data_IF_441622173987
#
_entry.id   IF_441622173987
#
_cell.length_a   1.000
_cell.length_b   1.000
_cell.length_c   1.000
_cell.angle_alpha   90.00
_cell.angle_beta   90.00
_cell.angle_gamma   90.00
#
_symmetry.space_group_name_H-M   'P 1'
#
loop_
_entity.id
_entity.type
_entity.pdbx_description
1 polymer ?
#
# COMPACT_ATOMS: atom_id res chain seq x y z
N UNK A 1 -26.46 29.90 -0.27
CA UNK A 1 -26.11 29.32 0.71
C UNK A 1 -25.13 27.96 0.09
N UNK A 2 -24.24 27.69 -0.14
CA UNK A 2 -23.50 26.54 -1.00
C UNK A 2 -23.34 25.84 0.11
N UNK A 3 -24.21 24.48 0.60
CA UNK A 3 -23.37 23.90 1.47
C UNK A 3 -22.39 22.65 0.06
N UNK A 4 -20.79 22.74 1.12
CA UNK A 4 -19.73 22.49 0.52
C UNK A 4 -20.22 20.89 1.19
N UNK A 5 -20.56 19.44 -0.03
CA UNK A 5 -20.71 18.22 0.67
C UNK A 5 -19.31 18.11 1.08
N UNK A 6 -19.13 17.51 2.41
CA UNK A 6 -18.27 16.74 3.00
C UNK A 6 -18.55 15.44 2.40
N UNK A 7 -17.82 15.23 1.08
CA UNK A 7 -17.82 13.79 0.72
C UNK A 7 -16.37 13.00 1.80
N UNK A 8 -17.51 12.63 2.33
CA UNK A 8 -16.96 11.32 3.25
C UNK A 8 -15.58 10.60 2.40
N UNK A 9 -14.71 9.97 2.91
CA UNK A 9 -13.96 8.78 1.81
C UNK A 9 -14.73 7.32 2.51
N UNK A 10 -15.29 6.48 1.22
CA UNK A 10 -15.87 5.34 1.35
C UNK A 10 -14.89 4.17 1.88
N UNK A 11 -14.13 4.90 2.31
CA UNK A 11 -13.05 3.92 3.43
C UNK A 11 -14.06 2.97 4.28
N UNK A 12 -13.40 1.48 3.92
CA UNK A 12 -13.92 0.72 4.50
C UNK A 12 -13.13 -0.93 5.01
N UNK A 13 -13.29 -1.13 5.86
CA UNK A 13 -12.84 -2.89 5.69
C UNK A 13 -13.47 -3.92 4.79
N UNK A 14 -13.33 -4.94 4.55
CA UNK A 14 -13.82 -5.76 3.99
C UNK A 14 -13.51 -7.11 3.68
N UNK A 15 -13.80 -8.29 4.17
CA UNK A 15 -13.39 -9.52 4.10
C UNK A 15 -13.47 -10.36 2.69
N UNK A 16 -12.62 -10.61 2.24
CA UNK A 16 -12.26 -11.67 1.18
C UNK A 16 -11.82 -12.86 1.21
N UNK A 17 -12.83 -13.83 1.18
CA UNK A 17 -12.23 -15.28 1.95
C UNK A 17 -11.25 -15.25 3.51
N UNK A 18 -10.65 -15.96 3.71
CA UNK A 18 -9.55 -15.89 4.75
C UNK A 18 -8.88 -14.50 5.39
N UNK A 19 -8.72 -13.12 4.31
CA UNK A 19 -8.59 -12.12 4.93
C UNK A 19 -9.44 -10.84 5.01
N UNK A 20 -8.48 -10.30 6.20
CA UNK A 20 -9.19 -8.96 6.25
C UNK A 20 -8.79 -7.85 5.65
N UNK A 21 -9.27 -6.67 5.31
CA UNK A 21 -8.94 -5.95 3.51
C UNK A 21 -9.15 -4.67 4.28
N UNK A 22 -8.59 -3.83 4.20
CA UNK A 22 -8.88 -2.11 4.21
C UNK A 22 -8.68 -1.36 3.35
N UNK A 23 -9.94 -0.81 2.31
CA UNK A 23 -10.31 -0.42 0.81
C UNK A 23 -9.92 1.14 1.82
N UNK A 24 -8.69 1.83 0.93
CA UNK A 24 -8.61 3.25 1.43
C UNK A 24 -8.81 4.14 -0.22
N UNK A 25 -9.89 4.36 -0.54
CA UNK A 25 -10.06 5.24 -1.09
C UNK A 25 -9.72 6.91 -1.69
N UNK A 26 -9.71 7.30 -0.43
CA UNK A 26 -8.77 8.39 -0.50
C UNK A 26 -7.38 8.40 -1.00
N UNK A 27 -6.40 7.36 -0.59
CA UNK A 27 -5.26 7.01 -0.50
C UNK A 27 -5.05 6.00 -1.93
N UNK A 28 -6.05 5.81 -2.95
CA UNK A 28 -6.12 5.06 -3.53
C UNK A 28 -5.05 3.19 -3.51
N UNK A 29 -5.76 3.24 -2.16
CA UNK A 29 -4.99 1.86 -1.74
C UNK A 29 -5.58 0.61 -1.14
N UNK A 30 -5.48 -0.19 -0.85
CA UNK A 30 -5.71 -1.41 -0.41
C UNK A 30 -4.68 -1.91 0.47
N UNK A 31 -5.49 -2.12 2.17
CA UNK A 31 -4.31 -2.57 2.88
C UNK A 31 -4.53 -3.99 3.24
N UNK A 32 -3.71 -5.14 3.17
CA UNK A 32 -4.15 -6.65 4.10
C UNK A 32 -3.71 -6.57 5.00
N UNK A 33 -4.85 -6.21 6.13
CA UNK A 33 -4.79 -5.94 7.51
C UNK A 33 -4.46 -7.55 8.00
N UNK A 34 -5.12 -8.36 7.89
CA UNK A 34 -5.41 -9.99 8.38
C UNK A 34 -5.14 -10.90 7.02
N UNK A 35 -4.53 -12.49 7.55
CA UNK A 35 -4.52 -13.46 6.40
C UNK A 35 -4.51 -14.59 7.15
N UNK A 36 -4.92 -15.56 7.27
CA UNK A 36 -4.91 -16.70 7.92
C UNK A 36 -3.29 -17.65 7.21
N UNK A 37 -3.40 -18.30 6.07
CA UNK A 37 -2.43 -18.72 5.12
C UNK A 37 -2.36 -17.96 3.83
N UNK A 38 -0.97 -17.22 3.64
CA UNK A 38 -0.33 -16.67 2.59
C UNK A 38 -0.66 -17.80 1.73
N UNK A 39 -1.20 -17.76 0.71
CA UNK A 39 -1.09 -18.30 -0.74
C UNK A 39 -1.34 -18.02 -1.81
N UNK A 40 -0.07 -17.95 -3.35
CA UNK A 40 0.00 -17.14 -4.44
C UNK A 40 -1.74 -16.81 -4.48
N UNK A 41 -2.61 -17.86 -4.85
CA UNK A 41 -4.10 -17.53 -5.33
C UNK A 41 -4.45 -16.53 -4.23
N UNK A 42 -4.09 -16.73 -2.89
CA UNK A 42 -5.08 -15.88 -2.39
C UNK A 42 -4.41 -14.43 -2.27
N UNK A 43 -3.04 -14.13 -2.83
CA UNK A 43 -2.65 -12.74 -3.04
C UNK A 43 -2.88 -12.68 -4.57
N UNK A 44 -3.25 -13.13 -5.17
CA UNK A 44 -3.59 -13.10 -6.78
C UNK A 44 -5.06 -12.60 -7.01
N UNK A 45 -5.80 -12.86 -6.03
CA UNK A 45 -7.24 -12.87 -5.53
C UNK A 45 -7.35 -11.41 -4.89
N UNK A 46 -6.30 -11.30 -4.10
CA UNK A 46 -6.53 -9.74 -3.57
C UNK A 46 -6.34 -8.45 -4.67
N UNK A 47 -5.29 -8.99 -5.25
CA UNK A 47 -5.07 -8.03 -6.65
C UNK A 47 -5.66 -7.83 -7.22
N UNK A 48 -6.43 -8.81 -7.94
CA UNK A 48 -7.40 -8.63 -9.25
C UNK A 48 -9.03 -7.68 -7.81
N UNK A 49 -8.39 -8.04 -6.89
CA UNK A 49 -9.86 -7.39 -6.13
C UNK A 49 -9.68 -5.80 -6.23
N UNK A 50 -8.21 -5.53 -5.73
CA UNK A 50 -7.99 -4.28 -6.05
C UNK A 50 -8.10 -3.54 -7.10
N UNK A 51 -8.00 -4.37 -7.86
CA UNK A 51 -7.97 -3.69 -9.59
C UNK A 51 -9.68 -3.80 -9.87
N UNK A 52 -10.27 -4.75 -9.72
CA UNK A 52 -11.59 -4.48 -9.74
C UNK A 52 -12.36 -3.49 -8.57
N UNK A 53 -11.59 -2.88 -7.56
CA UNK A 53 -12.13 -1.51 -6.89
C UNK A 53 -11.40 -0.50 -7.50
N UNK A 54 -10.52 -0.15 -8.57
CA UNK A 54 -9.86 0.95 -9.38
C UNK A 54 -8.77 1.46 -8.15
N UNK A 55 -8.40 0.61 -7.22
CA UNK A 55 -6.93 0.77 -6.07
C UNK A 55 -5.77 1.08 -6.45
N UNK A 56 -4.61 1.87 -6.79
CA UNK A 56 -3.59 2.15 -7.07
C UNK A 56 -2.43 1.23 -6.93
N UNK A 57 -2.62 0.74 -5.44
CA UNK A 57 -1.58 -0.03 -4.70
C UNK A 57 -1.81 -1.01 -3.46
N UNK A 58 -1.22 -2.07 -3.25
CA UNK A 58 -1.62 -2.70 -1.93
C UNK A 58 -0.63 -2.86 -1.18
N UNK A 59 -1.03 -2.40 0.11
CA UNK A 59 0.17 -2.66 0.75
C UNK A 59 0.00 -3.59 1.83
N UNK A 60 1.09 -4.21 2.73
CA UNK A 60 1.13 -4.96 3.75
C UNK A 60 2.03 -5.11 5.07
N UNK A 61 1.61 -5.29 6.12
CA UNK A 61 2.86 -5.63 7.34
C UNK A 61 2.75 -7.17 7.41
N UNK A 62 3.82 -7.57 6.82
CA UNK A 62 4.28 -8.35 6.78
C UNK A 62 5.16 -9.65 8.13
N UNK A 63 4.87 -10.30 8.77
CA UNK A 63 6.60 -11.40 9.24
C UNK A 63 6.98 -11.61 8.29
N UNK A 64 8.33 -11.36 8.80
CA UNK A 64 9.43 -11.96 8.10
C UNK A 64 9.43 -13.69 7.50
N UNK A 65 8.71 -14.49 8.00
CA UNK A 65 8.57 -15.42 7.35
C UNK A 65 7.80 -15.55 6.08
N UNK A 66 6.77 -14.67 5.80
CA UNK A 66 5.62 -14.09 4.73
C UNK A 66 6.41 -13.74 3.32
N UNK A 67 7.74 -12.42 3.82
CA UNK A 67 8.66 -11.45 2.41
C UNK A 67 8.37 -12.53 1.60
N UNK A 68 9.28 -13.57 1.76
CA UNK A 68 9.40 -14.50 0.48
C UNK A 68 8.11 -14.77 -0.91
N UNK A 69 6.95 -15.21 0.25
CA UNK A 69 5.81 -15.40 -0.50
C UNK A 69 5.43 -13.98 -1.36
N UNK A 70 5.44 -12.90 -0.93
CA UNK A 70 5.14 -11.43 -0.53
C UNK A 70 6.07 -11.27 -2.41
N UNK A 71 7.47 -11.08 -2.16
CA UNK A 71 8.45 -11.00 -2.91
C UNK A 71 8.05 -12.10 -4.78
N UNK A 72 7.77 -13.00 -4.00
CA UNK A 72 7.33 -13.98 -5.01
C UNK A 72 6.16 -13.88 -6.03
N UNK A 73 5.76 -12.94 -5.43
CA UNK A 73 4.30 -12.39 -5.93
C UNK A 73 4.54 -10.89 -6.83
N UNK A 74 5.09 -10.46 -6.63
CA UNK A 74 6.01 -9.47 -6.97
C UNK A 74 5.76 -7.95 -6.13
N UNK A 75 5.58 -8.10 -4.58
CA UNK A 75 5.53 -7.07 -3.88
C UNK A 75 7.37 -6.54 -4.00
N UNK A 76 7.59 -5.64 -3.61
CA UNK A 76 8.92 -4.82 -3.01
C UNK A 76 8.71 -4.56 -1.27
N UNK A 77 9.76 -5.01 -0.69
CA UNK A 77 9.66 -3.93 0.56
C UNK A 77 10.28 -2.65 0.94
N UNK A 78 9.73 -1.79 1.58
CA UNK A 78 9.36 -0.43 1.81
C UNK A 78 10.38 -0.35 2.73
N UNK A 79 10.12 -1.26 4.06
CA UNK A 79 11.12 -0.71 5.25
C UNK A 79 10.41 -1.63 6.25
N UNK A 80 10.96 -1.71 7.47
CA UNK A 80 10.23 -2.35 8.89
C UNK A 80 10.33 -1.98 9.56
N UNK A 81 9.10 -2.15 10.47
CA UNK A 81 8.96 -1.34 11.74
C UNK A 81 9.00 -2.57 12.81
N UNK A 82 9.88 -1.86 13.65
CA UNK A 82 10.68 -2.77 14.96
C UNK A 82 9.61 -2.86 15.69
N UNK A 83 9.19 -4.05 16.27
CA UNK A 83 8.26 -4.23 17.29
C UNK A 83 6.75 -4.07 17.09
N UNK A 84 6.68 -3.71 15.87
CA UNK A 84 4.91 -4.05 15.61
C UNK A 84 4.00 -5.37 16.08
N UNK A 85 4.51 -6.46 15.36
CA UNK A 85 3.84 -7.46 15.73
C UNK A 85 4.12 -7.95 17.44
N UNK A 86 3.91 -6.81 18.22
CA UNK A 86 3.91 -7.82 19.63
C UNK A 86 5.50 -8.03 20.21
N UNK A 87 6.08 -6.90 20.01
CA UNK A 87 7.52 -7.53 19.71
C UNK A 87 8.14 -7.63 19.04
N UNK A 88 7.42 -8.27 17.78
CA UNK A 88 8.53 -8.66 16.08
C UNK A 88 8.25 -7.94 15.45
N UNK A 89 9.33 -8.12 14.21
CA UNK A 89 9.30 -6.70 13.34
C UNK A 89 8.82 -6.94 12.52
N UNK A 90 7.73 -5.64 11.93
CA UNK A 90 7.19 -6.24 10.74
C UNK A 90 7.72 -5.45 9.31
N UNK A 91 7.21 -6.52 8.98
CA UNK A 91 8.11 -6.06 7.08
C UNK A 91 7.09 -5.00 5.87
N UNK A 92 7.18 -4.36 5.78
CA UNK A 92 6.24 -3.18 4.87
C UNK A 92 6.66 -3.81 3.52
N UNK A 93 5.42 -4.10 3.08
CA UNK A 93 5.08 -4.62 1.52
C UNK A 93 4.43 -3.85 0.93
N UNK A 94 4.70 -3.56 -0.54
CA UNK A 94 3.68 -3.37 -1.53
C UNK A 94 3.79 -3.73 -2.77
N UNK A 95 2.88 -3.60 -3.51
CA UNK A 95 2.51 -3.67 -5.19
C UNK A 95 1.50 -2.72 -5.62
N UNK A 96 2.24 -1.88 -6.48
CA UNK A 96 1.25 -1.37 -7.45
C UNK A 96 0.71 -1.63 -8.72
N UNK A 97 -0.80 -1.81 -8.37
CA UNK A 97 -1.70 -2.70 -9.65
C UNK A 97 -1.49 -1.87 -11.03
N UNK A 98 -0.55 -0.91 -11.23
CA UNK A 98 -0.62 -0.13 -12.50
C UNK A 98 0.66 0.44 -12.18
N UNK A 99 1.67 -0.03 -13.32
CA UNK A 99 3.27 -0.50 -13.57
C UNK A 99 3.65 0.88 -14.04
N UNK A 100 2.52 2.24 -14.54
CA UNK A 100 2.63 3.66 -15.17
C UNK A 100 3.08 4.14 -14.46
N UNK A 101 2.38 4.21 -13.16
CA UNK A 101 2.00 5.27 -12.23
C UNK A 101 3.26 4.60 -11.18
N UNK A 102 3.72 3.89 -11.36
CA UNK A 102 4.80 3.50 -10.49
C UNK A 102 6.40 4.37 -10.66
N UNK A 103 6.81 5.00 -11.59
CA UNK A 103 7.49 5.44 -12.49
C UNK A 103 7.34 7.02 -12.90
N UNK A 104 5.92 7.32 -13.44
CA UNK A 104 5.40 8.51 -14.18
C UNK A 104 5.13 9.67 -13.36
N UNK A 105 4.64 9.53 -11.67
CA UNK A 105 3.83 10.39 -10.72
C UNK A 105 5.24 11.33 -10.01
N UNK A 106 6.28 10.74 -9.98
CA UNK A 106 6.98 10.91 -8.94
C UNK A 106 8.58 11.56 -9.33
N UNK A 107 8.74 11.63 -10.38
CA UNK A 107 10.55 11.94 -10.73
C UNK A 107 10.60 13.83 -10.71
N UNK A 108 9.53 14.21 -11.83
CA UNK A 108 9.93 15.54 -11.96
C UNK A 108 9.07 16.22 -10.38
N UNK A 109 7.94 15.75 -9.60
CA UNK A 109 8.07 16.62 -8.45
C UNK A 109 9.06 16.24 -6.98
N UNK A 110 9.45 15.06 -7.20
CA UNK A 110 10.79 14.62 -6.63
C UNK A 110 11.75 15.10 -6.50
N UNK A 111 12.00 15.43 -7.83
CA UNK A 111 13.63 16.19 -8.58
C UNK A 111 13.14 17.81 -7.87
N UNK A 112 11.69 18.29 -8.56
CA UNK A 112 11.97 19.99 -8.07
C UNK A 112 12.19 20.14 -6.45
N UNK A 113 10.92 18.92 -5.49
CA UNK A 113 10.76 19.26 -4.04
C UNK A 113 12.53 19.08 -3.08
N UNK A 114 13.69 17.96 -4.10
CA UNK A 114 14.59 17.93 -3.81
C UNK A 114 15.36 19.32 -4.28
N UNK A 115 15.42 19.82 -5.40
CA UNK A 115 16.07 21.59 -5.71
C UNK A 115 15.13 22.55 -4.56
N UNK A 116 14.29 22.44 -4.32
CA UNK A 116 13.87 22.94 -3.29
C UNK A 116 14.47 23.39 -1.85
N UNK A 117 15.09 21.83 -1.19
CA UNK A 117 15.36 21.23 -0.08
C UNK A 117 17.06 21.89 -0.16
N UNK A 118 17.65 21.44 -1.29
CA UNK A 118 19.12 21.22 -1.38
C UNK A 118 19.47 23.40 -1.96
N UNK A 119 18.32 24.26 -2.24
CA UNK A 119 18.53 25.81 -2.59
C UNK A 119 18.70 26.79 -1.52
N UNK A 120 17.70 25.77 -0.36
CA UNK A 120 17.98 26.49 0.92
C UNK A 120 19.41 27.06 1.32
N UNK A 121 19.63 28.23 1.42
CA UNK A 121 20.70 28.37 2.81
C UNK A 121 21.08 27.41 3.90
N UNK A 122 21.83 26.76 4.38
CA UNK A 122 22.02 26.49 5.60
C UNK A 122 22.46 27.70 6.34
N UNK A 123 21.36 27.66 6.97
CA UNK A 123 22.03 28.63 8.38
C UNK A 123 22.72 28.43 9.44
#
# INVERSE_FOLDING_TARGET
MYIQKLEFSDNREEKLKDSLLYLDYANSRLKILKYNVLSKDLIDEILEYARGKNLGKVIANCRKEDVDAFKKAGFVVEGIIDGFFRGKDAQCVSFFIDKDRAEQKRKEEKDSILKMCLDKPQI
#
